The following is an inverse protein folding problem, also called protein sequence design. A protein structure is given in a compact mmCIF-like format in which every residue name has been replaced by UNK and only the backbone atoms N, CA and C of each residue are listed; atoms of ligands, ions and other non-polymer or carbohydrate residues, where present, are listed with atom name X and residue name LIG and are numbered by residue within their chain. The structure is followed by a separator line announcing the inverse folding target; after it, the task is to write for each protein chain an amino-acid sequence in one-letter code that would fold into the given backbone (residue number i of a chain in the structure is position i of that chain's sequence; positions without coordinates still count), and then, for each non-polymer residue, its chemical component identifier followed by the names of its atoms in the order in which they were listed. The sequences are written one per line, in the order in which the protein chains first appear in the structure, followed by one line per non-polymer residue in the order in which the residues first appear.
data_IF_210758086311
#
_entry.id   IF_210758086311
#
_cell.length_a   1.000
_cell.length_b   1.000
_cell.length_c   1.000
_cell.angle_alpha   90.00
_cell.angle_beta   90.00
_cell.angle_gamma   90.00
#
_symmetry.space_group_name_H-M   'P 1'
#
loop_
_entity.id
_entity.type
_entity.pdbx_description
1 polymer ?
#
# COMPACT_ATOMS: atom_id res chain seq x y z
N UNK A 1 -24.56 -3.77 14.11
CA UNK A 1 -23.31 -3.86 13.77
C UNK A 1 -22.86 -2.41 13.63
N UNK A 2 -21.65 -2.28 14.36
CA UNK A 2 -20.70 -1.12 14.27
C UNK A 2 -19.97 -1.00 13.33
N UNK A 3 -19.54 0.15 12.46
CA UNK A 3 -18.83 0.21 11.25
C UNK A 3 -17.54 1.10 11.82
N UNK A 4 -16.43 1.06 11.98
CA UNK A 4 -14.91 1.80 11.79
C UNK A 4 -14.91 2.39 10.32
N UNK A 5 -14.98 3.83 10.09
CA UNK A 5 -14.26 4.37 8.96
C UNK A 5 -12.57 5.21 10.11
N UNK A 6 -11.87 4.85 9.02
CA UNK A 6 -10.99 5.22 9.54
C UNK A 6 -9.67 5.59 8.78
N UNK A 7 -8.56 6.41 9.03
CA UNK A 7 -7.25 6.54 8.57
C UNK A 7 -6.30 6.63 9.45
N UNK A 8 -4.96 6.67 8.41
CA UNK A 8 -3.65 6.75 9.96
C UNK A 8 -2.84 8.03 8.92
N UNK A 9 -2.37 8.31 9.74
CA UNK A 9 -2.10 9.90 9.52
C UNK A 9 -0.66 10.20 10.64
N UNK A 10 0.38 10.94 9.84
CA UNK A 10 1.39 11.33 10.81
C UNK A 10 1.03 13.23 10.68
N UNK A 11 1.71 13.67 11.04
CA UNK A 11 1.64 15.08 12.01
C UNK A 11 0.85 16.02 10.24
N UNK A 12 1.85 15.97 9.36
CA UNK A 12 1.99 16.04 7.89
C UNK A 12 0.76 15.62 7.15
N UNK A 13 -0.19 14.75 7.17
CA UNK A 13 -1.06 14.41 6.67
C UNK A 13 -1.97 13.70 6.89
N UNK A 14 -2.89 14.85 7.59
CA UNK A 14 -4.29 15.24 8.68
C UNK A 14 -5.18 14.70 7.32
N UNK A 15 -6.47 14.28 7.95
CA UNK A 15 -7.65 14.23 6.75
C UNK A 15 -8.41 15.48 6.13
N UNK A 16 -8.26 15.63 4.68
CA UNK A 16 -8.49 16.62 4.29
C UNK A 16 -10.29 16.63 4.58
N UNK A 17 -11.23 16.13 4.83
CA UNK A 17 -12.48 16.45 5.05
C UNK A 17 -12.76 16.20 6.61
N UNK A 18 -14.04 16.63 6.83
CA UNK A 18 -14.69 16.77 7.90
C UNK A 18 -15.69 15.54 7.81
N UNK A 19 -15.81 14.54 8.40
CA UNK A 19 -17.10 13.52 8.53
C UNK A 19 -18.41 14.23 8.92
N UNK A 20 -19.53 13.77 8.45
CA UNK A 20 -20.56 14.03 8.43
C UNK A 20 -21.47 12.90 9.20
N UNK A 21 -21.44 12.92 10.65
CA UNK A 21 -21.97 11.64 11.60
C UNK A 21 -23.53 12.03 11.14
N UNK A 22 -24.00 10.84 10.16
CA UNK A 22 -25.16 10.63 10.33
C UNK A 22 -25.68 10.05 11.89
N UNK A 23 -26.73 10.76 12.43
CA UNK A 23 -27.16 9.07 14.18
C UNK A 23 -27.65 7.94 13.12
N UNK A 24 -27.90 7.57 12.01
CA UNK A 24 -28.88 6.45 11.56
C UNK A 24 -27.74 5.66 11.47
N UNK A 25 -26.68 5.60 11.57
CA UNK A 25 -25.31 4.42 11.46
C UNK A 25 -24.35 4.49 12.13
N UNK A 26 -24.39 3.51 12.98
CA UNK A 26 -23.26 3.10 13.91
C UNK A 26 -22.00 3.11 13.53
N UNK A 27 -21.72 4.29 12.58
CA UNK A 27 -20.70 4.53 12.29
C UNK A 27 -19.90 5.27 13.24
N UNK A 28 -18.33 5.59 13.33
CA UNK A 28 -17.05 6.13 14.04
C UNK A 28 -15.96 6.25 13.32
N UNK A 29 -15.64 7.38 12.84
CA UNK A 29 -14.39 8.04 12.51
C UNK A 29 -13.33 8.02 13.15
N UNK A 30 -12.49 7.42 13.07
CA UNK A 30 -11.34 7.32 13.55
C UNK A 30 -9.63 7.97 12.81
N UNK A 31 -9.04 8.48 13.63
CA UNK A 31 -7.61 8.87 13.08
C UNK A 31 -6.47 8.06 13.97
N UNK A 32 -5.80 7.60 12.98
CA UNK A 32 -5.09 6.43 13.91
C UNK A 32 -3.67 7.13 13.36
N UNK A 33 -2.73 7.32 14.94
CA UNK A 33 -1.67 8.70 14.66
C UNK A 33 -1.05 8.29 15.81
N UNK A 34 0.39 8.06 15.83
CA UNK A 34 1.22 7.82 16.43
C UNK A 34 1.96 9.07 17.79
N UNK A 35 1.49 10.29 17.37
CA UNK A 35 1.39 12.03 18.27
C UNK A 35 -0.54 11.97 18.77
N UNK A 36 0.04 11.67 20.27
CA UNK A 36 -1.21 12.03 20.86
C UNK A 36 -2.03 13.25 20.95
N UNK A 37 -1.15 14.33 20.60
CA UNK A 37 -1.76 15.79 20.16
C UNK A 37 -2.17 15.90 19.23
N UNK A 38 -2.26 15.20 18.31
CA UNK A 38 -2.29 14.97 16.40
C UNK A 38 -4.51 14.95 17.15
N UNK A 39 -5.41 15.93 15.92
CA UNK A 39 -6.22 15.55 16.37
C UNK A 39 -7.08 16.57 14.69
N UNK A 40 -7.97 15.71 14.40
CA UNK A 40 -8.57 15.97 12.66
C UNK A 40 -10.26 16.38 12.93
N UNK A 41 -10.96 17.58 12.65
CA UNK A 41 -12.36 17.99 13.20
C UNK A 41 -13.05 16.77 12.55
N UNK A 42 -14.26 16.55 13.66
CA UNK A 42 -14.95 15.00 13.39
C UNK A 42 -14.53 13.64 13.08
N UNK A 43 -12.88 13.61 13.44
CA UNK A 43 -12.26 12.58 14.09
C UNK A 43 -11.86 12.33 15.57
N UNK A 44 -12.38 10.96 15.81
CA UNK A 44 -12.11 10.32 17.22
C UNK A 44 -10.28 9.76 16.88
N UNK A 45 -9.92 10.35 17.63
CA UNK A 45 -8.14 10.50 17.63
C UNK A 45 -7.69 8.67 18.58
N UNK A 46 -7.24 8.35 17.85
CA UNK A 46 -6.39 6.46 18.34
C UNK A 46 -4.78 6.43 18.20
N UNK A 47 -4.48 6.44 19.72
CA UNK A 47 -3.05 6.23 19.09
C UNK A 47 -2.76 5.16 19.00
N UNK A 48 -1.57 5.02 18.13
CA UNK A 48 -0.62 3.93 17.49
C UNK A 48 0.86 3.82 18.35
N UNK A 49 1.12 2.38 18.56
CA UNK A 49 2.31 2.50 18.80
C UNK A 49 3.04 3.07 18.84
N UNK A 50 4.55 4.09 19.04
CA UNK A 50 5.58 4.62 18.28
C UNK A 50 6.66 3.69 18.59
N UNK A 51 7.52 3.43 17.43
CA UNK A 51 8.53 2.49 16.99
C UNK A 51 9.84 3.61 16.44
N UNK A 52 10.94 3.48 17.34
CA UNK A 52 11.59 3.76 17.06
C UNK A 52 12.82 3.15 15.82
N UNK A 53 12.64 1.77 15.82
CA UNK A 53 13.02 0.73 14.58
C UNK A 53 12.32 1.16 13.12
N UNK A 54 11.04 1.73 13.12
CA UNK A 54 10.34 1.97 11.86
C UNK A 54 10.03 3.25 11.71
N UNK A 55 10.52 3.69 10.21
CA UNK A 55 9.77 5.11 9.92
C UNK A 55 8.66 5.34 10.56
N UNK A 56 8.44 6.69 9.87
CA UNK A 56 6.69 6.89 10.73
C UNK A 56 5.52 6.74 9.33
N UNK A 57 6.31 6.32 8.24
CA UNK A 57 5.61 5.52 7.26
C UNK A 57 5.22 4.70 7.35
N UNK A 58 5.80 3.61 7.42
CA UNK A 58 5.40 2.33 8.25
C UNK A 58 4.86 1.86 9.37
N UNK A 59 5.08 2.99 10.51
CA UNK A 59 4.37 2.84 11.72
C UNK A 59 2.50 2.99 11.04
N UNK A 60 2.46 4.24 10.52
CA UNK A 60 0.85 4.45 10.04
C UNK A 60 0.54 3.63 9.34
N UNK A 61 0.82 2.22 8.86
CA UNK A 61 0.71 1.55 7.89
C UNK A 61 0.44 -0.17 9.02
N UNK A 62 1.04 -0.15 9.85
CA UNK A 62 0.18 -1.01 10.86
C UNK A 62 -0.94 -1.05 11.42
N UNK A 63 -1.52 -0.24 11.79
CA UNK A 63 -3.24 -0.09 11.73
C UNK A 63 -3.95 -0.07 10.59
N UNK A 64 -3.37 0.45 9.27
CA UNK A 64 -3.78 0.18 8.11
C UNK A 64 -3.88 -1.53 7.44
N UNK A 65 -2.45 -1.93 8.07
CA UNK A 65 -2.41 -3.68 7.35
C UNK A 65 -3.18 -4.12 8.44
N UNK A 66 -3.34 -3.90 9.65
CA UNK A 66 -3.50 -5.21 10.98
C UNK A 66 -4.62 -4.48 11.76
N UNK A 67 -6.17 -3.53 11.12
CA UNK A 67 -6.69 -3.53 12.22
C UNK A 67 -7.49 -4.35 13.10
N UNK A 68 -7.63 -5.84 12.66
CA UNK A 68 -7.85 -6.66 14.05
C UNK A 68 -6.87 -6.10 15.80
N UNK A 69 -6.32 -5.49 15.05
CA UNK A 69 -5.37 -4.99 16.61
C UNK A 69 -5.87 -4.24 17.32
N UNK A 70 -6.38 -3.16 16.96
CA UNK A 70 -6.86 -1.94 16.93
C UNK A 70 -8.33 -1.44 16.80
N UNK A 71 -9.19 -2.42 16.71
CA UNK A 71 -10.76 -2.10 16.30
C UNK A 71 -11.35 -3.32 16.74
N UNK A 72 -11.61 -4.23 17.43
CA UNK A 72 -11.84 -5.39 18.13
C UNK A 72 -13.42 -4.85 18.81
N UNK A 73 -13.83 -3.51 18.77
CA UNK A 73 -15.00 -3.31 18.84
C UNK A 73 -15.69 -2.80 18.16
N UNK A 74 -15.29 -3.54 16.70
CA UNK A 74 -16.34 -2.86 15.32
C UNK A 74 -16.24 -4.49 14.63
N UNK A 75 -17.46 -4.56 13.57
CA UNK A 75 -17.53 -5.68 13.09
C UNK A 75 -17.19 -5.45 11.68
N UNK A 76 -17.23 -3.95 11.41
CA UNK A 76 -16.18 -4.04 9.93
C UNK A 76 -15.83 -2.97 9.69
N UNK A 77 -14.81 -2.70 9.31
CA UNK A 77 -13.69 -1.31 8.81
C UNK A 77 -13.35 -1.38 7.59
N UNK A 78 -13.33 -0.05 7.35
CA UNK A 78 -13.22 0.78 6.23
C UNK A 78 -12.40 2.01 6.28
N UNK A 79 -10.84 1.17 5.89
CA UNK A 79 -9.77 2.49 5.75
C UNK A 79 -9.60 2.78 4.62
N UNK A 80 -9.47 4.35 4.85
CA UNK A 80 -9.61 5.44 3.48
C UNK A 80 -8.52 6.22 3.98
N UNK A 81 -7.45 6.70 2.77
CA UNK A 81 -6.18 7.74 2.71
C UNK A 81 -7.07 8.98 3.19
N UNK A 82 -6.45 9.83 3.54
CA UNK A 82 -6.36 11.48 3.97
C UNK A 82 -7.08 11.99 3.21
N UNK A 83 -6.67 11.95 1.70
CA UNK A 83 -7.49 12.59 0.98
C UNK A 83 -9.02 11.78 0.04
N UNK A 84 -9.40 10.82 0.70
CA UNK A 84 -10.13 10.28 0.40
C UNK A 84 -11.66 10.38 1.05
N UNK A 85 -12.58 10.86 0.30
CA UNK A 85 -13.91 10.79 1.23
C UNK A 85 -14.90 9.78 0.36
N UNK A 86 -15.30 8.70 1.20
CA UNK A 86 -16.64 8.28 0.54
C UNK A 86 -17.67 8.73 1.03
N UNK A 87 -18.57 8.67 -0.01
CA UNK A 87 -20.22 9.10 -0.53
C UNK A 87 -20.66 8.87 1.19
N UNK A 88 -21.66 9.33 1.12
CA UNK A 88 -22.66 9.23 2.58
C UNK A 88 -23.50 7.58 2.10
N UNK A 89 -24.31 7.75 0.85
CA UNK A 89 -24.96 6.73 -0.04
C UNK A 89 -24.06 5.49 -0.24
N UNK A 90 -22.92 5.56 -0.66
CA UNK A 90 -22.12 4.36 -0.55
C UNK A 90 -21.79 3.49 0.89
N UNK A 91 -21.14 4.55 2.10
CA UNK A 91 -21.42 4.12 3.16
C UNK A 91 -22.61 3.53 3.66
N UNK A 92 -23.44 4.07 3.57
CA UNK A 92 -24.72 3.09 4.01
C UNK A 92 -25.09 2.03 3.06
N UNK A 93 -24.85 1.96 2.27
CA UNK A 93 -25.05 0.47 1.35
C UNK A 93 -23.88 -0.35 1.53
N UNK A 94 -22.52 0.12 2.07
CA UNK A 94 -21.64 -0.92 1.96
C UNK A 94 -21.74 -2.27 2.95
N UNK A 95 -22.47 -2.50 3.47
CA UNK A 95 -22.81 -3.93 4.04
C UNK A 95 -23.32 -4.87 2.81
N UNK A 96 -24.69 -4.02 2.12
CA UNK A 96 -24.76 -4.90 1.19
C UNK A 96 -23.89 -4.87 0.01
N UNK A 97 -23.24 -3.98 -0.66
CA UNK A 97 -21.92 -4.31 -1.10
C UNK A 97 -20.66 -4.83 -1.01
N UNK A 98 -20.36 -5.45 0.28
CA UNK A 98 -19.88 -6.59 0.64
C UNK A 98 -20.42 -8.06 0.69
N UNK A 99 -21.81 -7.82 0.79
CA UNK A 99 -22.56 -9.24 1.30
C UNK A 99 -21.29 -10.00 1.77
N UNK A 100 -21.25 -11.60 1.44
CA UNK A 100 -20.88 -12.54 2.28
C UNK A 100 -18.91 -12.35 1.88
N UNK A 101 -18.74 -11.42 1.68
CA UNK A 101 -17.37 -11.43 1.61
C UNK A 101 -16.66 -10.73 2.35
N UNK A 102 -15.19 -10.85 2.68
CA UNK A 102 -14.54 -10.24 3.93
C UNK A 102 -13.89 -9.45 3.93
N UNK A 103 -13.53 -9.28 2.19
CA UNK A 103 -12.27 -7.81 1.72
C UNK A 103 -13.47 -7.00 0.73
N UNK A 104 -13.31 -6.01 0.15
CA UNK A 104 -13.38 -5.46 -0.84
C UNK A 104 -12.49 -4.18 -0.91
N UNK A 105 -11.90 -4.25 -1.92
CA UNK A 105 -11.08 -3.21 -3.17
C UNK A 105 -11.32 -2.82 -4.30
N UNK A 106 -10.97 -1.58 -4.70
CA UNK A 106 -10.85 -1.43 -5.86
C UNK A 106 -9.56 -1.67 -6.44
N UNK A 107 -9.80 -2.23 -8.15
CA UNK A 107 -8.78 -2.44 -8.95
C UNK A 107 -7.96 -0.61 -9.80
N UNK A 108 -6.99 -1.49 -10.02
CA UNK A 108 -6.09 0.11 -10.67
C UNK A 108 -6.04 -0.50 -11.97
N UNK A 109 -6.70 -1.20 -12.69
CA UNK A 109 -6.28 -1.45 -14.18
C UNK A 109 -5.24 -2.02 -14.97
N UNK A 110 -4.20 -2.04 -14.04
CA UNK A 110 -2.94 -2.36 -14.20
C UNK A 110 -1.88 -3.29 -13.43
N UNK A 111 -1.13 -4.16 -14.07
CA UNK A 111 0.04 -4.80 -13.43
C UNK A 111 0.78 -4.28 -12.66
N UNK A 112 1.43 -5.51 -11.28
CA UNK A 112 2.08 -4.86 -10.63
C UNK A 112 3.38 -4.40 -10.81
N UNK A 113 3.89 -4.82 -11.88
CA UNK A 113 5.37 -4.77 -12.60
C UNK A 113 5.63 -3.16 -13.21
N UNK A 114 4.03 -2.78 -13.38
CA UNK A 114 4.26 -1.41 -13.40
C UNK A 114 3.71 -0.28 -12.44
N UNK A 115 3.34 -0.94 -11.58
CA UNK A 115 3.61 -0.32 -10.13
C UNK A 115 4.79 0.00 -9.42
N UNK A 116 5.90 -0.86 -9.99
CA UNK A 116 7.01 -1.21 -9.35
C UNK A 116 7.90 -0.05 -10.14
N UNK A 117 7.64 0.03 -11.44
CA UNK A 117 8.26 1.34 -12.29
C UNK A 117 8.00 2.25 -12.20
N UNK A 118 6.72 2.65 -11.67
CA UNK A 118 5.62 4.21 -11.14
C UNK A 118 6.31 4.55 -10.12
N UNK A 119 6.62 3.61 -8.82
CA UNK A 119 7.27 3.98 -7.40
C UNK A 119 8.40 4.28 -8.02
N UNK A 120 9.42 3.01 -8.35
CA UNK A 120 11.00 3.83 -8.55
C UNK A 120 11.04 5.09 -9.82
N UNK A 121 10.17 5.61 -10.56
CA UNK A 121 10.22 6.54 -11.03
C UNK A 121 10.07 7.89 -10.60
N UNK A 122 8.72 7.52 -9.72
CA UNK A 122 8.51 8.78 -8.72
C UNK A 122 9.34 8.63 -7.30
N UNK A 123 9.99 7.97 -6.99
CA UNK A 123 10.81 8.25 -5.87
C UNK A 123 10.46 8.09 -4.60
N UNK A 124 9.34 6.93 -4.33
CA UNK A 124 8.47 6.91 -3.57
C UNK A 124 9.77 5.82 -2.73
N UNK A 125 10.53 5.08 -2.76
CA UNK A 125 11.30 4.37 -2.05
C UNK A 125 12.49 4.27 -3.35
N UNK A 126 13.61 3.98 -2.09
CA UNK A 126 15.03 3.32 -2.57
C UNK A 126 14.82 2.39 -4.33
N UNK A 127 16.13 2.38 -5.06
CA UNK A 127 16.04 1.66 -5.86
C UNK A 127 16.47 0.60 -5.26
N UNK A 128 17.07 0.12 -4.23
CA UNK A 128 17.81 -1.27 -3.91
C UNK A 128 16.79 -1.98 -3.05
N UNK A 129 15.82 -1.50 -2.43
CA UNK A 129 14.60 -1.89 -1.37
C UNK A 129 13.80 -2.39 -2.73
N UNK A 130 13.44 -1.50 -3.84
CA UNK A 130 12.23 -1.89 -4.47
C UNK A 130 12.97 -3.22 -5.48
N UNK A 131 14.24 -3.29 -6.19
CA UNK A 131 14.91 -4.59 -6.88
C UNK A 131 15.11 -5.59 -6.31
N UNK A 132 15.26 -5.37 -4.85
CA UNK A 132 15.28 -7.22 -3.85
C UNK A 132 13.61 -7.17 -3.64
N UNK A 133 12.70 -6.17 -3.89
CA UNK A 133 11.57 -7.00 -3.42
C UNK A 133 10.83 -7.50 -4.67
N UNK A 134 11.61 -7.02 -6.12
CA UNK A 134 11.15 -7.00 -7.35
C UNK A 134 11.19 -8.79 -7.98
N UNK A 135 12.76 -8.72 -7.69
CA UNK A 135 13.31 -10.09 -7.77
C UNK A 135 13.08 -11.32 -6.80
N UNK A 136 12.72 -10.97 -5.47
CA UNK A 136 11.64 -11.80 -4.89
C UNK A 136 10.95 -12.42 -4.82
N UNK A 137 10.19 -11.02 -4.95
CA UNK A 137 8.22 -11.86 -5.66
C UNK A 137 8.55 -12.29 -7.43
N UNK A 138 9.72 -12.35 -8.04
CA UNK A 138 9.75 -12.67 -9.17
C UNK A 138 10.21 -14.33 -8.92
N UNK A 139 11.32 -14.37 -8.07
CA UNK A 139 11.52 -15.80 -7.64
C UNK A 139 10.42 -16.81 -7.17
N UNK A 140 9.95 -16.60 -6.07
CA UNK A 140 9.02 -17.21 -5.49
C UNK A 140 7.50 -17.30 -5.87
N UNK A 141 7.22 -16.48 -6.63
CA UNK A 141 5.89 -16.54 -7.26
C UNK A 141 5.86 -15.51 -8.40
N UNK A 142 6.32 -15.48 -9.80
CA UNK A 142 6.56 -15.25 -10.29
C UNK A 142 5.07 -14.51 -11.80
N UNK A 143 4.26 -15.40 -11.33
CA UNK A 143 2.91 -14.92 -11.31
C UNK A 143 1.94 -13.86 -10.09
N UNK A 144 3.17 -13.59 -9.73
CA UNK A 144 2.46 -12.24 -8.39
C UNK A 144 2.80 -10.62 -9.45
N UNK A 145 3.85 -10.95 -10.36
CA UNK A 145 4.08 -9.57 -11.20
C UNK A 145 2.86 -9.09 -11.98
N UNK A 146 2.51 -10.63 -12.43
CA UNK A 146 1.67 -10.54 -13.55
C UNK A 146 0.03 -9.93 -13.00
N UNK A 147 -0.30 -10.20 -11.86
CA UNK A 147 -1.00 -9.87 -11.43
C UNK A 147 -1.41 -8.00 -11.25
N UNK A 148 -3.61 -7.96 -11.64
CA UNK A 148 -3.62 -6.48 -11.48
C UNK A 148 -3.59 -6.09 -10.08
N UNK A 149 -3.06 -4.95 -9.74
CA UNK A 149 -2.37 -3.86 -8.55
C UNK A 149 -4.36 -3.48 -8.17
N UNK A 150 -4.13 -3.54 -6.95
CA UNK A 150 -5.32 -3.41 -6.08
C UNK A 150 -5.01 -1.54 -5.50
N UNK A 151 -6.12 -1.11 -5.44
CA UNK A 151 -6.02 0.36 -4.39
C UNK A 151 -6.01 0.26 -2.94
N UNK A 152 -4.84 0.52 -2.40
CA UNK A 152 -5.17 0.50 -1.03
C UNK A 152 -5.50 1.86 -0.57
N UNK A 153 -5.71 2.94 -1.25
CA UNK A 153 -6.36 4.37 -0.83
C UNK A 153 -8.29 3.98 0.06
N UNK A 154 -8.53 2.47 -0.36
CA UNK A 154 -9.84 2.21 -0.05
C UNK A 154 -10.10 1.07 0.40
N UNK A 155 -9.94 0.43 1.54
CA UNK A 155 -10.04 -1.03 1.84
C UNK A 155 -11.50 -1.40 2.80
N UNK A 156 -12.27 -2.40 2.84
CA UNK A 156 -13.58 -2.48 3.63
C UNK A 156 -12.88 -4.09 4.09
N UNK A 157 -13.04 -3.87 5.23
CA UNK A 157 -12.76 -5.58 5.97
C UNK A 157 -13.96 -5.80 6.75
N UNK A 158 -14.29 -7.42 7.02
CA UNK A 158 -14.55 -8.00 8.36
C UNK A 158 -13.03 -8.23 8.65
N UNK A 159 -12.66 -7.43 9.76
CA UNK A 159 -11.59 -7.38 9.73
C UNK A 159 -11.50 -8.56 10.93
N UNK A 160 -12.18 -8.84 11.85
CA UNK A 160 -12.09 -10.20 12.77
C UNK A 160 -11.89 -11.42 12.03
N UNK A 161 -12.58 -11.64 10.47
CA UNK A 161 -12.57 -13.21 10.57
C UNK A 161 -10.83 -13.43 9.83
N UNK A 162 -10.64 -14.54 10.15
CA UNK A 162 -9.34 -15.27 10.19
C UNK A 162 -8.24 -15.11 8.84
N UNK A 163 -9.27 -15.17 7.76
CA UNK A 163 -8.40 -14.80 6.40
C UNK A 163 -7.47 -13.12 6.76
N UNK A 164 -8.79 -12.52 6.75
CA UNK A 164 -8.45 -10.87 6.75
C UNK A 164 -7.36 -10.61 7.92
N UNK A 165 -7.10 -11.73 8.97
CA UNK A 165 -6.03 -11.07 10.12
C UNK A 165 -4.69 -11.73 9.19
N UNK A 166 -4.78 -13.17 8.70
CA UNK A 166 -4.14 -13.69 8.14
C UNK A 166 -3.28 -12.40 6.75
N UNK A 167 -4.03 -12.16 6.27
CA UNK A 167 -3.79 -11.22 5.20
C UNK A 167 -3.03 -9.64 6.09
N UNK A 168 -3.78 -9.34 6.63
CA UNK A 168 -3.47 -8.61 6.99
C UNK A 168 -2.01 -8.76 7.74
N UNK A 169 -1.19 -9.85 8.64
CA UNK A 169 -0.24 -10.01 9.15
C UNK A 169 0.63 -10.27 7.89
N UNK A 170 0.46 -10.98 6.61
CA UNK A 170 1.21 -10.94 5.57
C UNK A 170 1.65 -10.08 5.04
N UNK A 171 0.49 -8.73 4.88
CA UNK A 171 1.02 -7.39 4.25
C UNK A 171 2.19 -7.09 5.45
N UNK A 172 1.98 -6.43 6.62
CA UNK A 172 2.15 -5.89 7.36
C UNK A 172 4.22 -6.46 7.09
N UNK A 173 4.16 -7.75 7.19
CA UNK A 173 5.61 -8.41 7.34
C UNK A 173 6.31 -8.04 5.73
N UNK A 174 5.26 -7.70 4.85
CA UNK A 174 5.80 -7.47 3.26
C UNK A 174 6.10 -5.77 3.62
N UNK A 175 5.96 -5.00 3.79
CA UNK A 175 5.74 -3.61 4.26
C UNK A 175 6.57 -3.37 5.52
N UNK A 176 7.04 -4.16 6.33
CA UNK A 176 8.25 -3.95 7.03
C UNK A 176 9.83 -4.93 6.71
N UNK A 177 9.15 -6.02 5.77
CA UNK A 177 10.81 -6.09 5.14
C UNK A 177 11.26 -5.77 3.68
N UNK A 178 10.39 -4.97 3.04
CA UNK A 178 10.82 -4.03 1.70
C UNK A 178 10.11 -2.71 1.85
N UNK A 179 9.82 -2.41 0.47
CA UNK A 179 9.15 -1.31 0.22
C UNK A 179 7.96 -0.63 1.48
N UNK A 180 8.36 0.32 1.72
CA UNK A 180 7.16 0.92 2.66
C UNK A 180 6.01 1.49 1.97
N UNK A 181 6.09 1.19 0.67
CA UNK A 181 5.07 1.34 -0.20
C UNK A 181 4.29 -0.02 -0.62
N UNK A 182 3.25 0.24 0.16
CA UNK A 182 1.91 -0.60 0.80
C UNK A 182 1.74 -2.03 -0.29
N UNK A 183 1.16 -0.09 -1.40
CA UNK A 183 0.61 -1.21 -2.48
C UNK A 183 1.12 -2.20 -3.31
N UNK A 184 2.79 -2.40 -3.36
CA UNK A 184 3.47 -3.15 -3.75
C UNK A 184 3.47 -4.80 -3.51
N UNK A 185 3.30 -4.71 -1.90
CA UNK A 185 2.51 -5.98 -1.40
C UNK A 185 1.35 -6.32 -1.16
N UNK A 186 0.26 -5.34 -1.78
CA UNK A 186 -0.99 -5.90 -1.60
C UNK A 186 -1.61 -7.06 -2.45
N UNK A 187 -1.03 -7.10 -3.52
CA UNK A 187 -1.32 -8.24 -4.48
C UNK A 187 -0.72 -9.60 -3.31
N UNK A 188 0.07 -9.93 -3.27
CA UNK A 188 0.68 -10.71 -2.50
C UNK A 188 0.10 -11.00 -0.78
N UNK A 189 -0.08 -10.47 -0.55
CA UNK A 189 -1.20 -10.39 0.94
C UNK A 189 -2.49 -11.12 0.40
N UNK A 190 -3.03 -10.74 -0.41
CA UNK A 190 -4.04 -11.21 -1.01
C UNK A 190 -4.52 -12.80 -1.26
N UNK A 191 -3.01 -13.38 -1.41
CA UNK A 191 -3.65 -14.93 -1.58
C UNK A 191 -3.94 -15.63 -0.69
N UNK A 192 -3.64 -14.95 0.84
CA UNK A 192 -4.29 -15.24 2.24
C UNK A 192 -5.82 -15.53 1.76
N UNK A 193 -6.47 -14.73 0.95
CA UNK A 193 -7.97 -14.85 1.35
C UNK A 193 -8.48 -15.40 -0.42
N UNK A 194 -9.45 -15.90 -0.20
CA UNK A 194 -9.66 -17.45 -0.97
C UNK A 194 -10.51 -16.33 -2.49
N UNK A 195 -10.25 -16.22 -3.73
CA UNK A 195 -10.92 -15.29 -4.36
C UNK A 195 -12.41 -15.58 -4.54
N UNK A 196 -13.14 -16.31 -3.92
CA UNK A 196 -14.98 -16.40 -3.32
C UNK A 196 -15.00 -15.42 -2.54
N UNK A 197 -14.49 -15.22 -1.30
CA UNK A 197 -14.26 -14.61 0.01
C UNK A 197 -13.62 -12.83 -0.67
N UNK A 198 -13.75 -12.71 -1.47
CA UNK A 198 -13.18 -11.14 -2.42
C UNK A 198 -14.25 -10.73 -3.18
N UNK A 199 -14.33 -9.08 -3.17
CA UNK A 199 -15.04 -8.58 -3.81
C UNK A 199 -13.85 -7.19 -4.38
N UNK A 200 -13.70 -7.43 -6.05
CA UNK A 200 -12.49 -6.33 -6.04
C UNK A 200 -13.79 -5.77 -6.84
N UNK A 201 -14.35 -4.32 -6.76
CA UNK A 201 -14.47 -3.29 -7.21
C UNK A 201 -13.66 -2.94 -9.03
N UNK A 202 -14.52 -2.42 -9.56
CA UNK A 202 -13.87 -1.65 -10.62
C UNK A 202 -13.26 0.12 -10.44
N UNK A 203 -12.30 0.57 -11.15
CA UNK A 203 -11.64 1.84 -10.56
C UNK A 203 -12.88 3.10 -11.16
N UNK A 204 -13.93 3.13 -11.32
CA UNK A 204 -15.12 3.82 -11.55
C UNK A 204 -15.26 4.50 -9.88
N UNK A 205 -14.77 5.38 -9.20
CA UNK A 205 -14.96 6.21 -8.27
C UNK A 205 -16.28 6.62 -8.25
N UNK A 206 -16.43 7.35 -9.22
CA UNK A 206 -17.75 8.28 -9.97
C UNK A 206 -18.44 7.61 -8.96
N UNK A 207 -19.21 8.84 -7.82
CA UNK A 207 -20.77 8.45 -7.24
C UNK A 207 -20.46 7.97 -5.73
N UNK A 208 -18.88 7.60 -5.69
CA UNK A 208 -18.70 6.37 -4.57
C UNK A 208 -17.78 7.08 -3.90
N UNK A 209 -16.86 7.85 -4.34
CA UNK A 209 -15.90 8.75 -3.69
C UNK A 209 -15.24 10.14 -4.45
N UNK A 210 -14.85 10.78 -3.38
CA UNK A 210 -14.52 11.99 -3.94
C UNK A 210 -12.59 12.08 -3.42
N UNK A 211 -12.15 12.10 -4.31
CA UNK A 211 -10.28 12.29 -4.55
C UNK A 211 -9.80 13.78 -3.89
N UNK A 212 -10.01 14.12 -2.93
CA UNK A 212 -9.73 15.77 -2.79
C UNK A 212 -8.13 15.77 -3.04
N UNK A 213 -7.89 17.49 -3.29
CA UNK A 213 -6.19 17.19 -3.67
C UNK A 213 -5.43 16.75 -2.33
N UNK A 214 -4.54 16.47 -2.13
CA UNK A 214 -3.50 16.35 -1.07
C UNK A 214 -2.66 18.03 -1.49
N UNK A 215 -2.16 18.38 0.12
CA UNK A 215 -1.66 19.16 0.40
C UNK A 215 -0.74 19.22 -0.73
N UNK A 216 0.08 20.69 -0.96
CA UNK A 216 1.04 20.28 -1.70
C UNK A 216 2.43 20.49 -1.25
N UNK A 217 2.65 18.90 -1.16
CA UNK A 217 3.64 18.63 -0.23
C UNK A 217 5.10 19.00 -1.20
N UNK A 218 5.89 19.96 -0.18
CA UNK A 218 7.24 20.52 -0.65
C UNK A 218 8.29 19.20 -1.43
N UNK A 219 7.59 18.34 -2.35
CA UNK A 219 8.59 17.15 -2.73
C UNK A 219 10.43 17.64 -3.12
N UNK A 220 10.66 17.41 -1.39
CA UNK A 220 12.18 17.50 -1.08
C UNK A 220 12.15 16.33 -1.98
N UNK A 221 12.74 16.86 -3.56
CA UNK A 221 13.94 15.67 -4.29
C UNK A 221 14.79 15.48 -3.69
N UNK A 222 14.78 14.42 -2.69
CA UNK A 222 16.37 13.50 -1.95
C UNK A 222 17.55 13.74 -3.08
N UNK A 223 17.53 13.98 -4.62
CA UNK A 223 18.65 14.02 -5.33
C UNK A 223 18.33 14.93 -6.22
N UNK A 224 18.25 15.84 -6.22
CA UNK A 224 18.48 16.92 -7.57
C UNK A 224 17.82 17.20 -8.82
N UNK A 225 18.20 15.61 -9.29
CA UNK A 225 17.27 15.58 -11.32
C UNK A 225 16.10 14.95 -11.12
N UNK A 226 15.15 15.33 -11.93
CA UNK A 226 13.95 14.81 -12.06
C UNK A 226 14.63 13.14 -12.95
N UNK A 227 14.08 12.62 -11.99
CA UNK A 227 14.30 10.83 -12.28
C UNK A 227 13.36 9.88 -13.47
N UNK A 228 13.10 10.28 -13.94
CA UNK A 228 11.51 10.46 -14.98
C UNK A 228 12.72 10.00 -16.20
N UNK A 229 14.00 10.68 -16.45
CA UNK A 229 15.20 10.04 -16.93
C UNK A 229 16.26 9.33 -16.75
N UNK A 230 16.24 8.99 -15.58
CA UNK A 230 17.16 8.13 -14.80
C UNK A 230 16.73 6.66 -14.69
N UNK A 231 14.94 6.24 -15.05
CA UNK A 231 14.44 5.01 -14.50
C UNK A 231 13.36 5.04 -15.33
N UNK A 232 13.58 4.43 -16.41
CA UNK A 232 12.54 4.37 -17.99
C UNK A 232 11.29 3.52 -16.96
N UNK A 233 10.21 3.84 -17.95
CA UNK A 233 8.77 3.26 -17.14
C UNK A 233 8.94 1.51 -17.67
N UNK A 234 10.30 0.91 -18.38
CA UNK A 234 10.14 -0.36 -18.70
C UNK A 234 11.39 -0.84 -17.65
N UNK A 235 11.69 0.02 -16.27
CA UNK A 235 12.88 -0.44 -15.86
C UNK A 235 12.39 -1.78 -15.06
N UNK A 236 11.32 -2.45 -14.77
CA UNK A 236 11.46 -3.55 -14.13
C UNK A 236 10.49 -4.05 -14.73
N UNK A 237 10.35 -4.30 -16.53
CA UNK A 237 9.93 -4.97 -17.53
C UNK A 237 11.04 -6.29 -17.37
N UNK A 238 10.53 -7.41 -18.20
CA UNK A 238 10.80 -8.51 -18.36
C UNK A 238 12.28 -8.54 -18.61
N UNK A 239 11.59 -7.62 -19.74
CA UNK A 239 13.58 -7.45 -20.98
C UNK A 239 14.42 -6.16 -20.11
N UNK A 240 14.11 -5.33 -19.42
CA UNK A 240 15.06 -4.76 -18.88
C UNK A 240 15.99 -5.49 -17.66
N UNK A 241 14.88 -6.52 -16.71
CA UNK A 241 15.65 -7.09 -16.08
C UNK A 241 16.78 -8.14 -17.02
N UNK A 242 16.41 -8.57 -17.88
CA UNK A 242 17.47 -9.34 -18.67
C UNK A 242 18.42 -9.00 -18.97
N UNK A 243 18.49 -7.61 -19.35
CA UNK A 243 19.45 -6.90 -20.14
C UNK A 243 20.61 -6.48 -18.50
N UNK A 244 19.64 -6.69 -17.42
CA UNK A 244 20.61 -5.83 -16.50
C UNK A 244 21.72 -7.41 -16.07
N UNK A 245 20.84 -8.16 -16.12
CA UNK A 245 21.78 -9.54 -15.49
C UNK A 245 22.85 -10.48 -16.51
N UNK A 246 22.39 -9.77 -17.95
CA UNK A 246 23.63 -10.25 -18.95
C UNK A 246 24.30 -8.90 -18.56
N UNK A 247 24.45 -7.46 -18.77
CA UNK A 247 25.69 -6.66 -18.02
C UNK A 247 26.19 -7.36 -17.30
N UNK A 248 25.14 -7.32 -15.89
CA UNK A 248 26.20 -7.81 -14.60
C UNK A 248 27.01 -8.85 -15.11
N UNK A 249 26.55 -10.37 -15.87
CA UNK A 249 27.49 -11.31 -16.09
C UNK A 249 28.63 -10.72 -17.13
N UNK A 250 27.99 -9.75 -17.76
CA UNK A 250 29.85 -9.25 -19.07
C UNK A 250 30.72 -8.52 -17.71
N UNK A 251 30.49 -8.06 -16.74
CA UNK A 251 31.20 -6.86 -15.62
C UNK A 251 31.94 -8.08 -15.43
N UNK A 252 31.16 -9.88 -14.44
CA UNK A 252 31.75 -10.62 -13.71
C UNK A 252 32.81 -11.20 -14.63
N UNK A 253 32.29 -11.58 -15.81
CA UNK A 253 33.16 -12.23 -16.63
C UNK A 253 34.88 -11.29 -17.26
N UNK A 254 34.25 -9.96 -17.64
CA UNK A 254 35.55 -9.07 -17.56
C UNK A 254 36.39 -9.14 -16.49
N UNK A 255 35.65 -9.17 -15.21
CA UNK A 255 36.93 -8.98 -14.26
C UNK A 255 37.52 -10.18 -13.39
N UNK A 256 36.81 -11.29 -14.14
CA UNK A 256 37.90 -12.65 -14.26
C UNK A 256 38.61 -12.99 -15.08
N UNK A 257 38.43 -12.52 -16.44
CA UNK A 257 39.10 -12.73 -17.21
C UNK A 257 40.46 -11.45 -17.10
N UNK A 258 40.31 -10.15 -16.13
CA UNK A 258 41.49 -9.32 -16.59
C UNK A 258 42.08 -10.17 -15.17
N UNK A 259 41.74 -10.44 -14.14
CA UNK A 259 42.24 -11.25 -12.92
C UNK A 259 43.02 -12.57 -13.14
N UNK A 260 42.54 -13.22 -14.45
CA UNK A 260 43.39 -14.54 -15.15
C UNK A 260 44.25 -13.82 -15.47
N UNK A 261 44.51 -12.89 -16.36
CA UNK A 261 45.68 -12.46 -17.50
C UNK A 261 46.48 -11.64 -16.33
N UNK A 262 46.26 -11.13 -15.27
CA UNK A 262 46.99 -9.84 -14.19
C UNK A 262 47.97 -11.44 -13.12
N UNK A 263 47.49 -12.80 -13.28
CA UNK A 263 47.50 -14.08 -12.66
C UNK A 263 49.05 -14.65 -13.08
N UNK A 264 48.92 -14.56 -14.54
CA UNK A 264 49.77 -15.49 -15.41
C UNK A 264 51.27 -14.44 -15.72
N UNK A 265 51.52 -13.60 -14.80
CA UNK A 265 52.75 -12.97 -14.72
C UNK A 265 53.17 -12.76 -13.31
#
# INVERSE_FOLDING_TARGET
MRIAVYTCATDSHLPTWVPNNRQDLAIDFLLFTTNSKTTAKGWKTRQIPSSRELDPYRITRLAKAMPHRFLDDYDLSVYVDSNVKPQSSWLSNIVNLMGPKVIGLFSRGYLLEHEFAKVAQRRYDDLVTLERQYATYKYLSGSVLTREVQWGGLIVRRHLDDDCKRFGERWWENIVRFSRRDQLSLPLALEEIAAERRVIWAEEFSGILDILPKPAKSVEYLFGEPYEKLVPRSFFSREAHLEREVTQLRRILKSKLISQIRGNH
#
